data_IF_021606491660
#
_entry.id   IF_021606491660
#
_cell.length_a   1.000
_cell.length_b   1.000
_cell.length_c   1.000
_cell.angle_alpha   90.00
_cell.angle_beta   90.00
_cell.angle_gamma   90.00
#
_symmetry.space_group_name_H-M   'P 1'
#
loop_
_entity.id
_entity.type
_entity.pdbx_description
1 polymer ?
#
# COMPACT_ATOMS: atom_id res chain seq x y z
N UNK A 1 5.90 -12.03 -9.96
CA UNK A 1 6.26 -11.62 -8.63
C UNK A 1 5.69 -12.58 -7.39
N UNK A 2 6.13 -12.49 -6.52
CA UNK A 2 5.39 -13.73 -5.94
C UNK A 2 4.88 -12.61 -4.76
N UNK A 3 3.88 -13.86 -4.17
CA UNK A 3 2.67 -13.14 -3.14
C UNK A 3 3.66 -12.11 -1.92
N UNK A 4 4.62 -12.85 -1.28
CA UNK A 4 5.16 -12.26 -0.14
C UNK A 4 5.69 -10.83 -0.78
N UNK A 5 6.61 -10.64 -1.79
CA UNK A 5 6.98 -9.72 -2.33
C UNK A 5 6.16 -8.55 -2.98
N UNK A 6 4.67 -8.97 -2.91
CA UNK A 6 3.61 -8.15 -3.54
C UNK A 6 3.43 -7.62 -2.08
N UNK A 7 3.18 -8.72 -1.13
CA UNK A 7 2.60 -7.97 0.08
C UNK A 7 3.69 -7.09 0.78
N UNK A 8 4.91 -7.15 0.44
CA UNK A 8 5.87 -6.23 1.34
C UNK A 8 5.53 -4.86 0.71
N UNK A 9 5.59 -5.09 -1.04
CA UNK A 9 5.48 -3.91 -1.72
C UNK A 9 3.90 -2.94 -1.65
N UNK A 10 2.65 -3.56 -1.10
CA UNK A 10 1.68 -3.09 -0.72
C UNK A 10 2.21 -2.14 0.29
N UNK A 11 2.49 -2.95 1.67
CA UNK A 11 3.30 -1.63 2.82
C UNK A 11 3.56 -0.68 2.53
N UNK A 12 5.10 -0.46 2.05
CA UNK A 12 5.77 0.49 0.73
C UNK A 12 5.47 1.27 0.52
N UNK A 13 4.49 0.90 -0.45
CA UNK A 13 3.72 1.58 -1.20
C UNK A 13 2.35 2.73 -0.57
N UNK A 14 1.99 2.40 0.25
CA UNK A 14 0.47 2.90 1.16
C UNK A 14 2.14 3.78 2.59
N UNK A 15 3.00 3.75 2.62
CA UNK A 15 3.57 4.62 3.47
C UNK A 15 3.62 5.45 2.22
N UNK A 16 4.46 5.39 1.21
CA UNK A 16 4.50 6.53 0.43
C UNK A 16 3.68 7.59 -0.23
N UNK A 17 2.55 6.84 0.10
CA UNK A 17 1.03 7.48 -0.48
C UNK A 17 0.92 8.46 0.82
N UNK A 18 1.13 7.86 2.43
CA UNK A 18 0.69 8.35 3.41
C UNK A 18 1.54 9.85 3.41
N UNK A 19 2.86 9.14 3.25
CA UNK A 19 4.24 10.40 3.18
C UNK A 19 3.66 11.69 2.33
N UNK A 20 3.40 11.35 1.14
CA UNK A 20 3.05 12.59 -0.28
C UNK A 20 1.80 12.72 0.53
N UNK A 21 0.78 12.54 1.32
CA UNK A 21 -0.46 13.60 1.73
C UNK A 21 0.36 14.11 3.39
N UNK A 22 1.31 13.90 3.58
CA UNK A 22 1.68 14.32 5.45
C UNK A 22 1.46 13.80 6.25
N UNK A 23 1.15 12.35 6.11
CA UNK A 23 0.78 11.43 7.34
C UNK A 23 2.42 10.75 7.38
N UNK A 24 2.36 9.97 8.81
CA UNK A 24 3.10 8.97 9.07
C UNK A 24 2.67 7.55 9.44
N UNK A 25 2.67 6.63 8.70
CA UNK A 25 2.10 5.19 9.06
C UNK A 25 3.49 4.46 8.70
N UNK A 26 2.85 3.75 10.08
CA UNK A 26 4.09 2.32 10.40
C UNK A 26 3.79 1.05 9.07
N UNK A 27 4.68 0.70 8.26
CA UNK A 27 4.22 -0.24 7.58
C UNK A 27 3.68 -1.77 7.89
N UNK A 28 4.24 -1.92 9.10
CA UNK A 28 3.87 -3.23 10.13
C UNK A 28 2.22 -3.39 10.81
N UNK A 29 1.93 -1.63 10.40
CA UNK A 29 0.51 -1.86 10.99
C UNK A 29 -0.65 -1.45 9.88
N UNK A 30 0.02 -1.42 8.80
CA UNK A 30 -0.81 -0.84 7.69
C UNK A 30 -2.28 -1.84 7.43
N UNK A 31 -1.82 -2.95 7.25
CA UNK A 31 -3.17 -3.93 7.07
C UNK A 31 -3.61 -4.22 8.72
N UNK A 32 -3.79 -3.80 9.87
CA UNK A 32 -4.51 -3.55 11.04
C UNK A 32 -5.21 -2.31 11.19
N UNK A 33 -4.83 -1.57 10.87
CA UNK A 33 -5.09 0.17 10.60
C UNK A 33 -6.26 0.43 9.26
N UNK A 34 -6.05 -0.54 8.08
CA UNK A 34 -6.97 -0.36 7.67
C UNK A 34 -8.28 -0.99 7.87
N UNK A 35 -8.81 -1.79 8.87
CA UNK A 35 -9.69 -1.90 9.24
C UNK A 35 -10.12 -1.36 10.07
N UNK A 36 -9.76 -0.18 10.90
CA UNK A 36 -9.71 1.05 11.49
C UNK A 36 -9.94 2.35 11.40
N UNK A 37 -9.22 2.84 10.19
CA UNK A 37 -8.60 3.84 9.84
C UNK A 37 -9.05 4.26 8.47
N UNK A 38 -9.64 5.20 7.82
CA UNK A 38 -10.12 5.14 6.65
C UNK A 38 -9.45 6.09 5.81
N UNK A 39 -8.42 6.21 6.18
CA UNK A 39 -6.86 7.33 5.61
C UNK A 39 -6.27 6.05 4.83
N UNK A 40 -5.81 5.64 6.19
CA UNK A 40 -4.83 4.40 5.79
C UNK A 40 -5.73 2.91 4.99
N UNK A 41 -6.93 2.60 5.09
CA UNK A 41 -7.69 1.95 3.91
C UNK A 41 -7.34 2.60 2.31
N UNK A 42 -7.81 3.84 2.63
CA UNK A 42 -7.47 4.58 0.70
C UNK A 42 -6.38 4.22 0.30
N UNK A 43 -5.34 4.39 1.11
CA UNK A 43 -3.97 4.75 0.47
C UNK A 43 -3.63 2.79 0.27
N UNK A 44 -3.73 2.01 0.90
CA UNK A 44 -3.58 1.16 0.68
C UNK A 44 -4.74 0.23 -0.82
N UNK A 45 -5.61 0.88 -0.50
CA UNK A 45 -6.23 0.60 -1.99
C UNK A 45 -6.02 1.18 -3.33
N UNK A 46 -5.26 2.45 -2.75
CA UNK A 46 -4.43 2.98 -4.27
C UNK A 46 -2.92 2.11 -4.35
N UNK A 47 -2.48 1.73 -3.13
CA UNK A 47 -0.87 0.97 -3.55
C UNK A 47 -1.28 -0.45 -4.17
N UNK A 48 -2.51 -0.57 -4.02
CA UNK A 48 -2.71 -2.44 -5.02
C UNK A 48 -3.16 -1.91 -6.01
N UNK A 49 -3.71 -0.91 -6.56
CA UNK A 49 -4.40 -0.44 -8.04
C UNK A 49 -2.83 -0.30 -8.61
N UNK A 50 -1.69 0.53 -7.79
CA UNK A 50 -0.85 0.64 -8.86
C UNK A 50 0.53 -0.74 -8.59
N UNK A 51 0.13 -0.97 -8.11
CA UNK A 51 0.35 -2.75 -8.18
C UNK A 51 0.20 -3.34 -9.27
N UNK A 52 -0.90 -4.21 -9.66
CA UNK A 52 -1.66 -4.10 -10.75
C UNK A 52 -1.28 -3.24 -11.92
N UNK A 53 -1.31 -2.48 -12.05
CA UNK A 53 -1.00 -1.69 -13.56
C UNK A 53 0.48 -1.77 -13.64
N UNK A 54 1.61 -2.20 -12.45
CA UNK A 54 2.84 -2.14 -12.69
C UNK A 54 2.96 -3.79 -13.12
N UNK A 55 2.18 -4.37 -12.75
CA UNK A 55 2.05 -5.99 -13.17
C UNK A 55 1.99 -6.12 -14.64
N UNK A 56 0.72 -5.31 -15.00
CA UNK A 56 0.18 -5.28 -16.66
C UNK A 56 1.69 -4.77 -17.46
N UNK A 57 1.94 -3.47 -17.05
CA UNK A 57 2.84 -3.49 -17.79
C UNK A 57 4.67 -3.62 -18.20
N UNK A 58 4.53 -4.48 -17.09
CA UNK A 58 5.80 -5.32 -17.50
C UNK A 58 5.43 -7.03 -17.88
N UNK A 59 4.28 -7.10 -17.98
CA UNK A 59 3.65 -8.62 -18.60
C UNK A 59 3.42 -8.78 -20.18
#
# INVERSE_FOLDING_TARGET
MTPEQRHELEKEFTVELAAYEGWEVNPDSVHSRAKTDPHVKRWLELARKLLNAVEQAIS
#
